data_IF_281498213340
#
_entry.id   IF_281498213340
#
_cell.length_a   1.000
_cell.length_b   1.000
_cell.length_c   1.000
_cell.angle_alpha   90.00
_cell.angle_beta   90.00
_cell.angle_gamma   90.00
#
_symmetry.space_group_name_H-M   'P 1'
#
loop_
_entity.id
_entity.type
_entity.pdbx_description
1 polymer ?
#
# COMPACT_ATOMS: atom_id res chain seq x y z
N UNK A 1 -8.02 24.63 -32.42
CA UNK A 1 -9.37 23.08 -32.36
C UNK A 1 -9.57 22.68 -33.67
N UNK A 2 -9.34 21.76 -34.32
CA UNK A 2 -10.45 21.84 -35.46
C UNK A 2 -11.61 21.10 -35.63
N UNK A 3 -12.79 21.11 -36.66
CA UNK A 3 -14.03 21.30 -36.81
C UNK A 3 -14.39 19.77 -36.28
N UNK A 4 -13.47 18.94 -36.81
CA UNK A 4 -13.43 17.46 -36.15
C UNK A 4 -13.90 16.92 -34.54
N UNK A 5 -12.65 17.89 -34.19
CA UNK A 5 -12.16 17.34 -32.65
C UNK A 5 -13.53 18.31 -32.02
N UNK A 6 -13.88 19.26 -32.47
CA UNK A 6 -14.88 20.13 -31.58
C UNK A 6 -16.21 18.73 -31.80
N UNK A 7 -16.76 18.59 -33.02
CA UNK A 7 -17.84 17.53 -33.23
C UNK A 7 -17.47 16.70 -32.22
N UNK A 8 -16.50 15.82 -32.32
CA UNK A 8 -16.04 14.83 -30.85
C UNK A 8 -15.98 15.28 -29.58
N UNK A 9 -15.50 16.17 -29.72
CA UNK A 9 -16.03 16.75 -27.87
C UNK A 9 -17.71 17.09 -27.81
N UNK A 10 -18.65 17.83 -28.22
CA UNK A 10 -20.24 18.00 -28.32
C UNK A 10 -20.68 16.54 -28.54
N UNK A 11 -20.07 16.02 -29.13
CA UNK A 11 -21.11 14.24 -29.15
C UNK A 11 -21.12 13.66 -27.70
N UNK A 12 -19.92 13.84 -27.07
CA UNK A 12 -18.93 13.07 -25.67
C UNK A 12 -20.01 14.17 -24.61
N UNK A 13 -20.13 15.65 -24.92
CA UNK A 13 -21.23 16.02 -24.04
C UNK A 13 -22.63 15.62 -24.36
N UNK A 14 -23.01 15.51 -25.28
CA UNK A 14 -24.62 15.47 -25.69
C UNK A 14 -24.56 14.32 -25.14
N UNK A 15 -23.77 12.68 -24.70
CA UNK A 15 -24.41 11.68 -24.06
C UNK A 15 -24.35 11.89 -22.52
N UNK A 16 -23.72 13.49 -22.25
CA UNK A 16 -23.92 13.35 -20.45
C UNK A 16 -25.07 13.79 -20.52
N UNK A 17 -25.18 14.95 -21.17
CA UNK A 17 -26.30 16.21 -21.53
C UNK A 17 -28.19 14.76 -21.33
N UNK A 18 -28.17 13.92 -22.45
CA UNK A 18 -28.87 13.25 -22.61
C UNK A 18 -29.15 12.59 -21.05
N UNK A 19 -28.14 12.32 -20.35
CA UNK A 19 -28.53 11.21 -19.12
C UNK A 19 -29.45 12.20 -18.32
N UNK A 20 -29.19 13.71 -18.61
CA UNK A 20 -29.48 14.14 -16.87
C UNK A 20 -30.73 14.99 -17.86
N UNK A 21 -31.20 14.62 -18.85
CA UNK A 21 -32.37 15.69 -19.51
C UNK A 21 -33.82 15.65 -19.03
N UNK A 22 -33.78 15.11 -17.34
CA UNK A 22 -35.24 15.36 -16.86
C UNK A 22 -34.67 16.64 -15.66
N UNK A 23 -33.71 16.84 -15.04
CA UNK A 23 -32.96 17.70 -13.97
C UNK A 23 -33.09 19.02 -14.52
N UNK A 24 -32.54 19.64 -13.74
CA UNK A 24 -32.17 21.16 -13.66
C UNK A 24 -30.87 21.05 -14.15
N UNK A 25 -29.91 21.91 -15.03
CA UNK A 25 -28.52 22.56 -15.19
C UNK A 25 -27.57 22.10 -13.53
N UNK A 26 -28.33 22.91 -12.23
CA UNK A 26 -27.58 22.43 -10.95
C UNK A 26 -27.53 21.31 -10.52
N UNK A 27 -28.96 20.85 -10.42
CA UNK A 27 -29.06 19.58 -10.28
C UNK A 27 -27.84 18.20 -10.71
N UNK A 28 -27.77 18.79 -11.82
CA UNK A 28 -27.19 17.76 -12.64
C UNK A 28 -25.59 18.00 -12.40
N UNK A 29 -24.95 19.31 -12.19
CA UNK A 29 -23.83 19.80 -11.05
C UNK A 29 -23.66 19.53 -9.67
N UNK A 30 -24.48 19.23 -9.16
CA UNK A 30 -24.57 18.87 -8.01
C UNK A 30 -24.15 17.60 -7.84
N UNK A 31 -24.57 16.61 -8.41
CA UNK A 31 -24.78 15.17 -8.65
C UNK A 31 -23.22 14.38 -9.23
N UNK A 32 -22.90 15.83 -10.55
CA UNK A 32 -21.53 15.07 -10.93
C UNK A 32 -20.81 15.96 -9.73
N UNK A 33 -20.73 16.84 -8.91
CA UNK A 33 -19.64 16.91 -7.91
C UNK A 33 -19.60 16.01 -7.39
N UNK A 34 -20.83 15.40 -6.54
CA UNK A 34 -21.34 14.33 -5.49
C UNK A 34 -20.74 13.10 -6.20
N UNK A 35 -20.37 12.75 -7.48
CA UNK A 35 -19.79 11.65 -8.27
C UNK A 35 -18.41 11.21 -8.01
N UNK A 36 -17.77 12.68 -8.65
CA UNK A 36 -16.51 13.47 -8.33
C UNK A 36 -15.57 13.16 -7.10
N UNK A 37 -16.64 13.67 -5.93
CA UNK A 37 -16.01 13.73 -4.52
C UNK A 37 -16.16 12.08 -4.05
N UNK A 38 -17.16 10.77 -4.53
CA UNK A 38 -17.18 9.48 -4.43
C UNK A 38 -16.11 9.06 -5.19
N UNK A 39 -15.59 9.74 -6.16
CA UNK A 39 -14.85 8.73 -6.61
C UNK A 39 -13.18 9.22 -6.37
N UNK A 40 -13.27 10.62 -5.68
CA UNK A 40 -11.93 11.29 -5.40
C UNK A 40 -11.75 10.77 -3.53
N UNK A 41 -12.98 10.09 -3.31
CA UNK A 41 -12.74 9.65 -1.90
C UNK A 41 -12.62 7.55 -2.11
N UNK A 42 -13.09 6.88 -3.23
CA UNK A 42 -12.81 6.05 -4.00
C UNK A 42 -11.33 6.13 -4.21
N UNK A 43 -10.45 7.13 -4.71
CA UNK A 43 -9.28 7.05 -4.89
C UNK A 43 -8.26 7.45 -3.63
N UNK A 44 -8.86 8.08 -2.74
CA UNK A 44 -8.09 8.24 -1.31
C UNK A 44 -8.14 7.42 -0.43
N UNK A 45 -9.15 6.31 -0.93
CA UNK A 45 -8.95 4.84 -0.31
C UNK A 45 -7.74 4.69 -0.85
N UNK A 46 -6.90 5.07 -1.09
CA UNK A 46 -5.07 4.05 -0.66
C UNK A 46 -6.19 3.20 0.50
N UNK A 47 -6.34 2.28 0.86
CA UNK A 47 -6.46 1.29 1.57
C UNK A 47 -5.05 1.49 2.40
N UNK A 48 -5.06 2.00 3.50
CA UNK A 48 -3.64 1.65 4.39
C UNK A 48 -4.07 0.22 4.50
N UNK A 49 -3.16 -0.45 3.43
CA UNK A 49 -3.38 -2.16 3.21
C UNK A 49 -2.56 -2.59 4.34
N UNK A 50 -3.16 -2.66 5.63
CA UNK A 50 -2.62 -3.14 6.75
C UNK A 50 -2.03 -4.17 7.03
N UNK A 51 -0.40 -4.32 6.55
CA UNK A 51 0.07 -5.23 6.10
C UNK A 51 0.84 -5.68 7.56
N UNK A 52 0.12 -5.16 8.64
CA UNK A 52 0.37 -6.20 10.09
C UNK A 52 0.51 -7.81 10.17
N UNK A 53 -0.11 -8.20 9.34
CA UNK A 53 -0.24 -9.66 8.93
C UNK A 53 0.18 -10.14 8.31
N UNK A 54 1.10 -9.31 7.29
CA UNK A 54 2.11 -9.73 6.63
C UNK A 54 3.38 -9.64 7.35
N UNK A 55 3.44 -9.06 8.20
CA UNK A 55 4.86 -8.63 9.01
C UNK A 55 4.74 -9.75 9.67
N UNK A 56 3.63 -9.80 10.76
CA UNK A 56 3.67 -11.14 11.26
C UNK A 56 3.93 -12.37 11.24
N UNK A 57 3.32 -12.60 9.61
CA UNK A 57 3.89 -13.96 9.19
C UNK A 57 5.23 -13.78 8.70
N UNK A 58 5.94 -13.01 8.18
CA UNK A 58 7.35 -12.98 7.81
C UNK A 58 8.36 -13.32 8.70
N UNK A 59 7.80 -12.85 10.36
CA UNK A 59 8.87 -12.90 11.26
C UNK A 59 8.93 -14.45 11.80
N UNK A 60 7.80 -14.95 10.99
CA UNK A 60 7.81 -16.37 11.56
C UNK A 60 8.10 -17.85 10.21
N UNK A 61 9.14 -17.08 9.24
CA UNK A 61 8.93 -17.70 8.20
C UNK A 61 10.40 -17.79 7.95
N UNK A 62 11.67 -18.82 7.81
CA UNK A 62 12.39 -18.66 7.26
C UNK A 62 13.20 -17.81 5.89
N UNK A 63 14.49 -17.68 5.72
CA UNK A 63 14.66 -16.80 4.86
C UNK A 63 14.11 -16.94 3.52
N UNK A 64 14.61 -18.53 3.05
CA UNK A 64 13.97 -18.92 1.59
C UNK A 64 12.36 -18.43 1.36
N UNK A 65 11.43 -19.15 2.57
CA UNK A 65 10.22 -18.72 2.78
C UNK A 65 9.68 -17.46 2.40
N UNK A 66 10.36 -16.49 3.26
CA UNK A 66 10.24 -15.53 3.62
C UNK A 66 10.26 -14.11 2.19
N UNK A 67 11.40 -14.87 1.69
CA UNK A 67 11.76 -14.17 0.23
C UNK A 67 10.96 -14.65 -0.98
N UNK A 68 10.69 -15.97 -0.96
CA UNK A 68 8.91 -16.26 -1.81
C UNK A 68 8.11 -15.41 -1.72
N UNK A 69 7.46 -15.77 -0.69
CA UNK A 69 5.92 -15.03 0.00
C UNK A 69 6.58 -13.04 -0.59
N UNK A 70 7.72 -12.97 0.13
CA UNK A 70 8.11 -10.92 -0.30
C UNK A 70 8.09 -11.24 -2.21
N UNK A 71 8.61 -11.91 -2.34
CA UNK A 71 8.28 -12.34 -3.98
C UNK A 71 7.17 -11.74 -4.91
N UNK A 72 6.02 -12.19 -4.49
CA UNK A 72 4.76 -11.84 -5.00
C UNK A 72 3.89 -10.68 -4.89
N UNK A 73 4.92 -9.84 -4.09
CA UNK A 73 4.51 -8.46 -4.21
C UNK A 73 4.87 -7.49 -4.89
N UNK A 74 3.85 -6.16 -5.35
CA UNK A 74 4.59 -5.60 -6.05
C UNK A 74 5.68 -4.08 -5.41
N UNK A 75 6.28 -3.78 -6.10
CA UNK A 75 7.42 -2.67 -5.34
C UNK A 75 7.00 -1.51 -4.51
N UNK A 76 5.98 -1.04 -5.04
CA UNK A 76 5.08 -0.36 -3.86
C UNK A 76 4.54 -0.88 -2.71
N UNK A 77 4.20 -1.97 -2.78
CA UNK A 77 3.64 -2.52 -1.36
C UNK A 77 4.99 -3.04 -0.66
N UNK A 78 6.22 -3.27 -0.91
CA UNK A 78 7.08 -3.81 0.02
C UNK A 78 7.84 -2.14 0.17
N UNK A 79 7.50 -1.03 -0.13
CA UNK A 79 8.06 0.08 0.14
C UNK A 79 6.87 0.33 1.52
N UNK A 80 5.69 0.05 1.51
CA UNK A 80 4.78 0.56 2.57
C UNK A 80 5.17 -0.67 3.29
N UNK A 81 5.27 -2.06 3.52
CA UNK A 81 5.91 -2.93 4.67
C UNK A 81 6.89 -2.68 5.08
N UNK A 82 8.06 -1.71 4.39
CA UNK A 82 9.15 -1.68 4.91
C UNK A 82 8.53 -0.07 5.91
N UNK A 83 7.76 0.85 5.12
CA UNK A 83 7.71 1.56 6.22
C UNK A 83 6.45 1.79 7.20
N UNK A 84 5.94 0.56 7.16
CA UNK A 84 5.31 -0.23 8.30
C UNK A 84 6.67 -0.97 9.92
N UNK A 85 7.52 -1.21 9.06
CA UNK A 85 8.39 -2.05 10.06
C UNK A 85 9.48 -0.88 10.84
N UNK A 86 9.41 0.57 10.05
CA UNK A 86 10.03 1.53 10.31
C UNK A 86 11.55 1.24 9.70
N UNK A 87 11.66 0.52 8.50
CA UNK A 87 12.78 0.74 7.80
C UNK A 87 12.63 1.63 6.30
N UNK A 88 13.78 2.32 6.29
CA UNK A 88 14.09 3.28 5.48
C UNK A 88 14.19 2.62 4.10
N UNK A 89 13.37 2.22 3.60
CA UNK A 89 13.53 1.62 2.23
C UNK A 89 13.51 2.66 1.15
N UNK A 90 14.63 2.70 0.06
CA UNK A 90 14.14 4.07 -0.97
C UNK A 90 13.41 3.28 -2.38
N UNK A 91 12.57 4.13 -2.77
CA UNK A 91 12.16 3.82 -4.52
C UNK A 91 13.04 3.37 -5.62
N UNK A 92 13.86 4.01 -5.40
CA UNK A 92 15.15 3.72 -6.64
C UNK A 92 15.60 2.18 -6.34
N UNK A 93 15.27 1.25 -5.20
CA UNK A 93 16.36 0.48 -4.85
C UNK A 93 15.26 -0.57 -5.87
N UNK A 94 16.28 -1.73 -6.34
CA UNK A 94 15.33 -3.06 -6.99
C UNK A 94 14.54 -3.59 -6.03
N UNK A 95 13.72 -4.33 -6.44
CA UNK A 95 12.48 -5.04 -5.64
C UNK A 95 13.16 -6.08 -4.81
N UNK A 96 14.38 -6.72 -5.29
CA UNK A 96 15.72 -7.94 -4.59
C UNK A 96 15.60 -7.21 -3.37
N UNK A 97 16.67 -5.99 -3.80
CA UNK A 97 17.37 -5.29 -2.64
C UNK A 97 15.91 -4.59 -1.37
N UNK A 98 14.50 -4.27 -1.61
CA UNK A 98 13.84 -4.23 -0.92
C UNK A 98 13.26 -5.19 -0.12
N UNK A 99 13.24 -6.63 -1.12
CA UNK A 99 13.18 -7.56 -0.57
C UNK A 99 14.05 -8.09 1.16
N UNK A 100 15.45 -7.92 0.51
CA UNK A 100 16.54 -8.18 1.62
C UNK A 100 17.00 -7.61 2.42
N UNK A 101 16.56 -6.52 2.57
CA UNK A 101 16.34 -5.11 3.73
C UNK A 101 15.45 -5.73 4.38
N UNK A 102 14.19 -5.93 4.05
CA UNK A 102 12.97 -6.42 5.11
C UNK A 102 13.35 -7.47 5.62
N UNK A 103 13.62 -8.77 5.36
CA UNK A 103 14.02 -9.46 5.57
C UNK A 103 15.36 -9.34 6.72
N UNK A 104 16.19 -8.83 6.46
CA UNK A 104 17.74 -8.53 7.50
C UNK A 104 17.14 -7.93 8.54
N UNK A 105 16.13 -7.21 8.27
CA UNK A 105 15.72 -6.26 9.64
C UNK A 105 14.81 -7.67 10.56
N UNK A 106 14.08 -8.21 9.98
CA UNK A 106 13.44 -9.30 10.57
C UNK A 106 13.92 -10.47 11.40
N UNK A 107 15.46 -10.55 10.80
CA UNK A 107 16.14 -11.19 11.21
C UNK A 107 17.13 -10.77 12.61
N UNK A 108 17.37 -9.58 12.12
CA UNK A 108 18.17 -8.89 13.51
C UNK A 108 17.16 -8.75 14.85
N UNK A 109 16.00 -8.36 14.53
CA UNK A 109 14.58 -8.56 15.36
C UNK A 109 14.99 -9.36 16.09
N UNK A 110 14.77 -10.81 15.50
CA UNK A 110 15.07 -12.53 16.75
C UNK A 110 16.30 -12.20 17.25
N UNK A 111 17.60 -12.37 16.32
CA UNK A 111 18.85 -12.14 17.34
C UNK A 111 18.64 -11.32 18.20
N UNK A 112 18.26 -10.10 18.26
CA UNK A 112 18.17 -9.31 19.60
C UNK A 112 17.49 -9.81 20.99
N UNK A 113 15.92 -10.40 20.19
CA UNK A 113 15.07 -10.79 21.44
C UNK A 113 15.77 -12.25 21.78
N UNK A 114 16.35 -13.21 21.19
CA UNK A 114 16.88 -14.31 21.69
C UNK A 114 18.40 -13.57 22.21
N UNK A 115 18.72 -12.82 22.34
CA UNK A 115 19.99 -12.34 23.36
C UNK A 115 19.54 -11.92 24.38
N UNK A 116 18.11 -10.85 24.44
CA UNK A 116 17.14 -10.48 25.37
C UNK A 116 16.85 -12.02 26.56
N UNK A 117 16.45 -12.51 25.89
CA UNK A 117 15.91 -13.80 26.69
C UNK A 117 16.97 -14.76 27.38
N UNK A 118 18.27 -14.83 26.71
CA UNK A 118 19.73 -15.15 27.30
C UNK A 118 20.07 -14.90 28.57
N UNK A 119 19.53 -13.44 28.48
CA UNK A 119 20.33 -12.33 29.75
C UNK A 119 19.47 -12.49 30.37
N UNK A 120 17.91 -12.47 30.24
CA UNK A 120 16.85 -12.98 31.57
C UNK A 120 17.05 -14.44 32.09
N UNK A 121 17.76 -15.38 31.73
CA UNK A 121 17.21 -16.48 32.11
C UNK A 121 18.59 -16.47 33.10
N UNK A 122 19.99 -16.28 32.55
CA UNK A 122 21.19 -15.91 33.45
C UNK A 122 20.91 -15.54 34.48
N UNK A 123 20.07 -14.42 34.76
CA UNK A 123 20.08 -13.44 35.97
C UNK A 123 19.18 -14.08 37.12
N UNK A 124 18.01 -15.27 36.24
CA UNK A 124 17.17 -16.26 37.02
C UNK A 124 17.93 -17.33 38.08
N UNK A 125 19.04 -17.80 37.11
CA UNK A 125 20.09 -18.86 37.74
C UNK A 125 21.10 -18.21 38.48
N UNK A 126 21.19 -17.00 38.68
CA UNK A 126 22.34 -16.49 39.64
C UNK A 126 21.81 -16.09 40.83
N UNK A 127 20.14 -15.96 41.19
CA UNK A 127 19.71 -15.85 42.13
C UNK A 127 19.27 -16.88 42.88
N UNK A 128 19.55 -17.72 42.95
CA UNK A 128 19.27 -19.10 43.69
C UNK A 128 20.60 -19.58 44.18
#
# INVERSE_FOLDING_TARGET
MNVKTLTHILEKALVILKHYEHCTVDEMLDDLSAKLQKQTLKKQSTKETDYANVIKKIKNMNKEEATTFLMSFKKEQLLHIGAQMNIKLQKRETKQLLIESIITHCSFSELYSQMANRKLQKQMSEQT
#
